data_IF_079248243708
#
_entry.id   IF_079248243708
#
_cell.length_a   1.000
_cell.length_b   1.000
_cell.length_c   1.000
_cell.angle_alpha   90.00
_cell.angle_beta   90.00
_cell.angle_gamma   90.00
#
_symmetry.space_group_name_H-M   'P 1'
#
loop_
_entity.id
_entity.type
_entity.pdbx_description
1 polymer ?
#
# COMPACT_ATOMS: atom_id res chain seq x y z
N UNK A 1 7.75 -2.57 23.19
CA UNK A 1 8.41 -2.79 22.10
C UNK A 1 7.68 -2.21 20.91
N UNK A 2 8.56 -1.72 19.59
CA UNK A 2 7.46 -1.41 18.30
C UNK A 2 7.98 -2.53 17.59
N UNK A 3 6.87 -2.56 16.58
CA UNK A 3 7.38 -4.09 15.37
C UNK A 3 6.89 -3.22 14.02
N UNK A 4 7.93 -2.90 13.67
CA UNK A 4 8.25 -2.01 12.33
C UNK A 4 8.66 -0.81 12.32
N UNK A 5 8.84 -0.56 11.14
CA UNK A 5 9.78 0.98 11.16
C UNK A 5 9.55 1.93 9.57
N UNK A 6 7.64 1.68 10.16
CA UNK A 6 7.41 3.09 9.13
C UNK A 6 7.49 4.17 9.45
N UNK A 7 7.06 5.02 9.05
CA UNK A 7 6.80 6.51 9.81
C UNK A 7 6.00 6.49 11.07
N UNK A 8 4.59 5.99 11.08
CA UNK A 8 3.78 5.48 12.33
C UNK A 8 4.63 5.27 13.18
N UNK A 9 5.89 4.51 12.90
CA UNK A 9 6.56 4.01 14.43
C UNK A 9 7.27 5.24 15.13
N UNK A 10 8.20 6.52 14.48
CA UNK A 10 8.29 7.46 14.71
C UNK A 10 7.32 8.29 15.85
N UNK A 11 6.08 8.50 15.35
CA UNK A 11 5.00 9.02 15.92
C UNK A 11 4.54 8.04 17.24
N UNK A 12 4.49 6.62 17.49
CA UNK A 12 4.78 5.56 18.87
C UNK A 12 5.95 5.91 19.66
N UNK A 13 7.27 6.20 19.12
CA UNK A 13 8.33 6.88 19.95
C UNK A 13 7.79 7.77 20.43
N UNK A 14 7.55 9.17 19.52
CA UNK A 14 6.83 10.51 20.66
C UNK A 14 6.08 10.34 21.85
N UNK A 15 5.04 9.21 21.64
CA UNK A 15 3.88 8.90 22.41
C UNK A 15 4.38 8.49 23.28
N UNK A 16 5.08 7.53 23.68
CA UNK A 16 5.75 6.78 24.27
C UNK A 16 6.48 7.33 25.13
N UNK A 17 7.15 8.11 24.57
CA UNK A 17 8.36 9.45 25.46
C UNK A 17 7.55 10.19 26.30
N UNK A 18 6.52 10.94 25.82
CA UNK A 18 5.42 11.63 26.46
C UNK A 18 4.73 11.33 27.66
N UNK A 19 4.56 9.82 27.71
CA UNK A 19 3.95 9.64 29.11
C UNK A 19 4.95 8.80 29.84
N UNK A 20 6.24 8.88 29.56
CA UNK A 20 7.30 8.35 30.53
C UNK A 20 7.53 7.25 30.37
N UNK A 21 7.15 6.55 29.02
CA UNK A 21 7.72 4.94 28.60
C UNK A 21 8.65 5.38 27.63
N UNK A 22 9.35 3.91 28.15
CA UNK A 22 10.99 3.73 27.15
C UNK A 22 10.54 2.71 26.47
N UNK A 23 10.70 2.92 25.05
CA UNK A 23 10.93 1.99 24.17
C UNK A 23 11.98 0.59 23.94
N UNK A 24 11.77 -0.08 24.21
CA UNK A 24 12.85 -1.28 24.24
C UNK A 24 13.66 -1.12 23.43
N UNK A 25 13.55 -1.14 21.72
CA UNK A 25 13.48 -1.55 20.65
C UNK A 25 12.81 -1.20 19.63
N UNK A 26 13.08 -0.87 18.26
CA UNK A 26 12.24 -0.68 17.06
C UNK A 26 12.68 -2.32 16.36
N UNK A 27 11.86 -3.41 15.92
CA UNK A 27 12.39 -4.51 14.88
C UNK A 27 11.55 -4.61 13.69
N UNK A 28 12.38 -4.64 12.77
CA UNK A 28 12.54 -4.74 11.36
C UNK A 28 12.55 -6.34 10.59
N UNK A 29 11.50 -6.81 9.92
CA UNK A 29 12.21 -7.48 9.24
C UNK A 29 12.98 -7.69 7.98
N UNK A 30 12.51 -6.24 7.30
CA UNK A 30 13.68 -6.67 6.24
C UNK A 30 15.01 -5.81 6.75
N UNK A 31 16.14 -6.08 5.54
CA UNK A 31 17.05 -5.29 5.90
C UNK A 31 17.56 -4.23 6.68
N UNK A 32 16.97 -2.90 6.14
CA UNK A 32 16.39 -2.07 6.17
C UNK A 32 15.17 -1.36 6.91
N UNK A 33 15.29 0.27 7.34
CA UNK A 33 14.15 0.75 7.97
C UNK A 33 13.09 1.15 6.87
N UNK A 34 11.90 1.16 6.82
CA UNK A 34 10.89 1.57 5.98
C UNK A 34 10.67 2.94 5.48
N UNK A 35 10.82 3.86 6.88
CA UNK A 35 10.85 5.29 6.97
C UNK A 35 11.87 6.07 5.88
N UNK A 36 11.50 6.80 5.91
CA UNK A 36 12.72 7.72 4.89
C UNK A 36 14.02 7.88 5.60
N UNK A 37 15.52 8.34 4.89
CA UNK A 37 16.52 8.66 5.69
C UNK A 37 16.29 10.07 6.21
N UNK A 38 17.13 10.42 7.42
CA UNK A 38 17.75 9.33 7.86
C UNK A 38 17.44 8.87 9.19
N UNK A 39 15.65 7.92 8.99
CA UNK A 39 15.36 8.09 10.12
C UNK A 39 15.87 7.03 11.21
N UNK A 40 16.34 6.62 10.79
CA UNK A 40 17.31 5.43 11.54
C UNK A 40 18.17 6.10 12.57
N UNK A 41 18.73 7.14 12.08
CA UNK A 41 19.76 7.91 13.06
C UNK A 41 18.79 8.71 13.75
N UNK A 42 17.71 9.23 13.46
CA UNK A 42 16.20 9.48 14.41
C UNK A 42 16.23 8.92 15.48
N UNK A 43 15.93 7.16 15.07
CA UNK A 43 15.55 6.59 16.11
C UNK A 43 16.58 6.26 17.22
N UNK A 44 17.46 6.22 16.82
CA UNK A 44 18.77 6.10 17.65
C UNK A 44 19.08 6.61 18.23
N UNK A 45 19.36 7.75 18.00
CA UNK A 45 20.44 9.26 18.77
C UNK A 45 19.09 10.05 19.24
N UNK A 46 18.30 9.95 18.11
CA UNK A 46 17.05 11.51 18.93
C UNK A 46 16.53 10.78 20.36
N UNK A 47 15.83 9.80 19.93
CA UNK A 47 14.97 8.81 20.59
C UNK A 47 15.90 7.29 21.48
N UNK A 48 17.36 7.20 21.21
CA UNK A 48 17.63 6.51 22.09
C UNK A 48 17.40 5.29 22.02
N UNK A 49 16.84 5.07 20.78
CA UNK A 49 16.44 3.34 20.62
C UNK A 49 16.90 2.60 19.91
N UNK A 50 17.31 1.29 20.00
CA UNK A 50 18.29 0.58 18.96
C UNK A 50 16.67 0.06 17.92
N UNK A 51 17.45 -0.05 17.05
CA UNK A 51 16.92 -0.58 15.84
C UNK A 51 17.55 -2.26 15.20
N UNK A 52 16.83 -2.62 15.18
CA UNK A 52 16.92 -4.22 14.72
C UNK A 52 16.48 -4.96 13.49
N UNK A 53 17.19 -4.44 12.69
CA UNK A 53 16.95 -5.44 10.95
C UNK A 53 17.20 -6.77 11.11
N UNK A 54 16.44 -7.18 9.75
CA UNK A 54 16.61 -8.49 9.81
C UNK A 54 16.22 -9.35 10.82
N UNK A 55 15.22 -9.48 11.43
CA UNK A 55 14.45 -10.28 12.37
C UNK A 55 13.42 -10.99 11.76
N UNK A 56 13.06 -12.21 11.94
CA UNK A 56 11.87 -13.35 11.31
C UNK A 56 11.84 -13.82 13.02
N UNK A 57 10.42 -14.65 12.51
CA UNK A 57 9.97 -15.54 13.65
C UNK A 57 9.95 -14.87 14.89
N UNK A 58 8.84 -13.98 14.80
CA UNK A 58 8.40 -13.35 16.21
C UNK A 58 7.91 -13.91 16.58
N UNK A 59 8.05 -13.76 18.16
CA UNK A 59 6.94 -14.91 19.16
C UNK A 59 6.80 -13.70 20.30
N UNK A 60 5.65 -13.35 20.56
CA UNK A 60 5.18 -12.88 21.85
C UNK A 60 5.04 -13.89 23.16
N UNK A 61 6.01 -13.42 23.84
CA UNK A 61 6.05 -14.23 25.52
C UNK A 61 5.11 -13.70 26.17
N UNK A 62 4.81 -14.64 26.51
CA UNK A 62 3.89 -14.32 28.39
C UNK A 62 2.23 -15.40 28.05
N UNK A 63 1.28 -15.33 28.91
CA UNK A 63 0.10 -15.92 28.61
C UNK A 63 -0.77 -14.41 28.57
N UNK A 64 -1.15 -14.47 30.14
CA UNK A 64 -1.98 -13.03 30.96
C UNK A 64 -1.74 -11.88 30.02
N UNK A 65 -0.19 -11.80 30.25
CA UNK A 65 0.56 -10.51 29.62
C UNK A 65 2.04 -10.66 28.76
N UNK A 66 1.73 -9.33 28.40
CA UNK A 66 3.17 -9.53 27.50
C UNK A 66 4.39 -9.87 28.43
N UNK A 67 5.52 -10.25 28.16
CA UNK A 67 6.33 -10.49 29.14
C UNK A 67 7.65 -10.19 28.23
N UNK A 68 7.46 -10.58 27.23
CA UNK A 68 9.23 -10.12 25.82
C UNK A 68 8.57 -10.63 24.30
N UNK A 69 9.92 -10.50 23.72
CA UNK A 69 9.56 -10.72 22.41
C UNK A 69 11.09 -11.61 21.88
N UNK A 70 10.34 -12.48 21.66
CA UNK A 70 11.68 -13.19 20.77
C UNK A 70 11.56 -13.81 19.28
N UNK A 71 12.95 -13.45 18.74
CA UNK A 71 13.01 -13.16 17.15
C UNK A 71 14.11 -14.17 16.99
N UNK A 72 14.33 -14.35 15.70
CA UNK A 72 15.54 -15.04 15.05
C UNK A 72 16.13 -13.80 14.73
N UNK A 73 17.32 -13.57 14.34
CA UNK A 73 18.01 -12.81 13.87
C UNK A 73 19.90 -12.89 13.52
N UNK A 74 20.23 -13.16 12.05
CA UNK A 74 21.86 -13.38 11.67
C UNK A 74 21.85 -14.64 12.36
N UNK A 75 20.67 -15.63 11.89
CA UNK A 75 21.24 -17.49 12.38
C UNK A 75 20.84 -17.63 14.21
N UNK A 76 20.87 -16.48 15.07
CA UNK A 76 20.55 -16.84 16.27
C UNK A 76 18.95 -16.48 16.82
N UNK A 77 18.71 -16.86 17.79
CA UNK A 77 17.68 -16.75 18.55
C UNK A 77 17.95 -15.73 20.00
N UNK A 78 17.33 -14.81 20.29
CA UNK A 78 17.25 -13.37 20.84
C UNK A 78 15.89 -13.16 21.78
N UNK A 79 16.17 -12.78 22.75
CA UNK A 79 14.45 -12.08 23.37
C UNK A 79 15.33 -11.14 24.23
N UNK A 80 14.11 -9.96 23.83
CA UNK A 80 13.94 -9.09 24.73
C UNK A 80 12.51 -8.81 25.66
N UNK A 81 13.11 -8.27 26.86
CA UNK A 81 12.01 -8.59 27.79
C UNK A 81 11.40 -7.43 27.90
N UNK A 82 9.77 -7.05 27.61
CA UNK A 82 9.01 -5.94 27.58
C UNK A 82 7.87 -6.43 27.81
N UNK A 83 6.93 -5.13 28.58
CA UNK A 83 5.75 -5.58 28.99
C UNK A 83 4.40 -5.32 27.75
N UNK A 84 4.86 -4.85 26.97
CA UNK A 84 3.94 -4.23 25.66
C UNK A 84 4.99 -4.01 24.82
N UNK A 85 3.63 -4.41 23.22
CA UNK A 85 4.02 -4.44 21.88
C UNK A 85 2.91 -3.68 21.16
N UNK A 86 3.59 -2.39 20.22
CA UNK A 86 3.14 -1.81 19.69
C UNK A 86 3.51 -2.37 17.97
N UNK A 87 2.79 -2.36 17.15
CA UNK A 87 2.59 -2.85 15.97
C UNK A 87 2.28 -1.70 14.95
N UNK A 88 3.47 -1.23 14.21
CA UNK A 88 3.30 0.14 13.42
C UNK A 88 3.98 0.22 12.29
N UNK A 89 3.33 -1.23 11.47
CA UNK A 89 3.35 -1.60 10.08
C UNK A 89 2.26 -2.51 9.61
N UNK A 90 2.84 -2.73 8.18
CA UNK A 90 2.24 -3.31 7.54
C UNK A 90 0.43 -3.15 7.47
N UNK A 91 0.09 -2.01 7.46
CA UNK A 91 -1.30 -1.25 7.53
C UNK A 91 -2.12 -2.25 6.50
N UNK A 92 -2.97 -2.85 7.06
CA UNK A 92 -4.14 -3.03 5.83
C UNK A 92 -5.38 -2.15 5.59
N UNK A 93 -6.02 -2.23 4.85
CA UNK A 93 -7.47 -1.32 4.55
C UNK A 93 -8.13 -2.29 5.90
N UNK A 94 -9.35 -1.29 6.38
CA UNK A 94 -10.11 -1.78 7.06
C UNK A 94 -11.78 -2.54 6.21
N UNK A 95 -11.14 -3.51 5.78
CA UNK A 95 -12.63 -4.05 4.84
C UNK A 95 -13.43 -5.00 5.64
N UNK A 96 -13.74 -5.07 6.98
CA UNK A 96 -14.27 -6.43 7.51
C UNK A 96 -15.77 -6.00 6.84
N UNK A 97 -16.81 -5.42 6.58
CA UNK A 97 -17.65 -5.01 6.13
C UNK A 97 -17.85 -5.59 4.97
N UNK A 98 -16.90 -5.48 3.92
CA UNK A 98 -16.47 -5.33 2.56
C UNK A 98 -16.74 -6.98 2.12
N UNK A 99 -15.53 -7.54 3.12
CA UNK A 99 -15.55 -9.24 2.90
C UNK A 99 -16.48 -9.87 3.11
N UNK A 100 -18.09 -9.70 3.75
CA UNK A 100 -19.00 -9.89 3.56
C UNK A 100 -20.11 -9.84 2.68
N UNK A 101 -19.97 -8.61 1.82
CA UNK A 101 -20.45 -7.77 0.76
C UNK A 101 -20.76 -8.58 -0.87
N UNK A 102 -21.65 -8.11 -1.24
CA UNK A 102 -21.38 -8.56 -2.99
C UNK A 102 -20.30 -7.72 -3.34
N UNK A 103 -19.21 -6.68 -2.92
CA UNK A 103 -18.22 -5.88 -3.72
C UNK A 103 -17.31 -6.91 -3.78
N UNK A 104 -16.05 -6.77 -4.73
CA UNK A 104 -14.91 -7.29 -5.16
C UNK A 104 -13.94 -7.03 -4.87
N UNK A 105 -13.43 -7.49 -3.67
CA UNK A 105 -12.10 -7.20 -3.32
C UNK A 105 -10.67 -7.62 -4.01
N UNK A 106 -9.71 -6.96 -3.91
CA UNK A 106 -8.48 -6.96 -4.48
C UNK A 106 -7.31 -7.66 -3.72
N UNK A 107 -7.30 -8.75 -3.91
CA UNK A 107 -5.80 -9.88 -3.64
C UNK A 107 -4.71 -8.98 -2.97
N UNK A 108 -4.71 -8.18 -3.79
CA UNK A 108 -3.37 -7.01 -3.54
C UNK A 108 -3.18 -6.46 -2.53
N UNK A 109 -4.69 -5.56 -2.80
CA UNK A 109 -4.62 -3.96 -2.17
C UNK A 109 -5.20 -4.54 -0.39
N UNK A 110 -6.26 -5.75 -0.82
CA UNK A 110 -7.02 -5.57 0.39
C UNK A 110 -8.12 -5.28 0.76
N UNK A 111 -8.32 -4.52 -0.42
CA UNK A 111 -9.53 -3.17 -0.56
C UNK A 111 -10.80 -3.35 -1.61
N UNK A 112 -11.39 -2.88 -1.71
CA UNK A 112 -12.81 -2.67 -2.76
C UNK A 112 -11.63 -2.76 -4.24
N UNK A 113 -12.13 -3.84 -5.09
CA UNK A 113 -11.80 -3.14 -6.78
C UNK A 113 -12.61 -2.36 -6.99
N UNK A 114 -11.80 -1.08 -7.66
CA UNK A 114 -12.19 0.26 -8.23
C UNK A 114 -11.81 0.23 -9.57
N UNK A 115 -13.02 1.14 -10.27
CA UNK A 115 -12.26 1.97 -11.13
C UNK A 115 -11.69 3.43 -11.46
N UNK A 116 -11.59 3.66 -12.83
CA UNK A 116 -10.53 5.69 -12.43
C UNK A 116 -11.58 6.03 -11.68
N UNK A 117 -12.92 5.95 -11.72
CA UNK A 117 -13.65 6.91 -11.33
C UNK A 117 -14.22 6.84 -9.62
N UNK A 118 -13.29 5.79 -8.96
CA UNK A 118 -13.86 5.24 -7.79
C UNK A 118 -15.37 4.51 -8.09
N UNK A 119 -15.40 3.96 -8.27
CA UNK A 119 -16.74 2.89 -8.05
C UNK A 119 -16.18 1.52 -8.29
N UNK A 120 -16.91 0.82 -6.51
CA UNK A 120 -16.74 -0.38 -6.61
C UNK A 120 -17.50 -1.43 -7.67
N UNK A 121 -17.49 -2.66 -7.75
CA UNK A 121 -17.92 -3.78 -8.64
C UNK A 121 -19.29 -3.55 -9.10
N UNK A 122 -20.39 -3.00 -7.79
CA UNK A 122 -21.28 -2.40 -7.95
C UNK A 122 -21.56 -0.96 -7.63
N UNK A 123 -21.83 -0.47 -9.36
CA UNK A 123 -21.12 0.73 -9.21
C UNK A 123 -22.30 1.79 -8.60
N UNK A 124 -23.41 1.56 -7.61
CA UNK A 124 -24.24 2.19 -6.91
C UNK A 124 -22.95 2.32 -5.59
N UNK A 125 -21.77 1.76 -5.25
CA UNK A 125 -20.95 1.89 -4.52
C UNK A 125 -19.91 2.55 -4.51
N UNK A 126 -18.92 3.47 -4.34
CA UNK A 126 -17.72 4.16 -4.29
C UNK A 126 -16.63 3.70 -3.51
N UNK A 127 -15.49 4.19 -3.05
CA UNK A 127 -14.52 3.33 -2.21
C UNK A 127 -13.41 4.68 -2.72
N UNK A 128 -12.75 5.64 -1.36
CA UNK A 128 -11.49 6.26 -1.70
C UNK A 128 -10.91 6.11 -0.36
N UNK A 129 -9.58 6.77 -0.10
CA UNK A 129 -8.63 7.30 1.28
C UNK A 129 -8.00 5.37 1.20
N UNK A 130 -8.18 5.31 2.74
CA UNK A 130 -7.41 4.08 2.97
C UNK A 130 -8.32 2.75 2.97
N UNK A 131 -9.39 3.18 3.13
CA UNK A 131 -10.22 1.72 2.36
C UNK A 131 -9.73 1.02 1.57
N UNK A 132 -9.30 2.12 0.22
CA UNK A 132 -8.54 1.21 -0.84
C UNK A 132 -7.50 0.27 -0.62
N UNK A 133 -6.82 0.74 0.70
CA UNK A 133 -5.34 0.05 0.85
C UNK A 133 -4.58 1.10 2.15
N UNK A 134 -3.91 0.22 2.73
CA UNK A 134 -3.48 0.85 4.40
C UNK A 134 -1.82 0.91 3.64
N UNK A 135 -1.29 1.92 5.02
CA UNK A 135 -2.08 3.65 4.90
C UNK A 135 -0.89 4.40 3.98
N UNK A 136 -1.86 5.57 3.87
CA UNK A 136 -1.87 7.07 2.79
C UNK A 136 -1.37 8.05 3.82
N UNK A 137 -1.14 8.70 3.25
CA UNK A 137 -0.90 10.31 3.79
C UNK A 137 -2.65 10.89 3.95
N UNK A 138 -3.28 11.93 5.05
CA UNK A 138 -4.11 12.87 5.05
C UNK A 138 -4.61 13.56 3.59
N UNK A 139 -3.52 14.17 2.90
CA UNK A 139 -3.83 14.45 2.12
C UNK A 139 -3.81 13.55 0.76
N UNK A 140 -3.16 12.91 0.53
CA UNK A 140 -3.62 12.01 -0.59
C UNK A 140 -5.34 11.50 -0.36
N UNK A 141 -6.11 10.82 0.88
CA UNK A 141 -6.74 10.53 1.24
C UNK A 141 -7.77 12.02 0.73
N UNK A 142 -7.70 12.89 1.04
CA UNK A 142 -8.10 14.02 0.58
C UNK A 142 -8.80 14.34 -1.06
N UNK A 143 -7.51 13.99 -1.54
CA UNK A 143 -7.70 14.14 -2.93
C UNK A 143 -8.23 13.37 -3.68
N UNK A 144 -8.16 11.74 -3.28
CA UNK A 144 -8.95 10.48 -3.65
C UNK A 144 -10.24 10.95 -3.42
N UNK A 145 -11.14 11.24 -1.98
CA UNK A 145 -12.37 11.35 -1.60
C UNK A 145 -12.94 12.44 -2.28
N UNK A 146 -11.85 13.28 -2.70
CA UNK A 146 -12.93 14.67 -3.95
C UNK A 146 -12.92 14.10 -4.93
N UNK A 147 -11.89 13.14 -5.77
CA UNK A 147 -12.19 12.34 -6.72
C UNK A 147 -13.54 11.70 -6.81
N UNK A 148 -13.47 11.02 -5.69
CA UNK A 148 -14.47 10.11 -5.81
C UNK A 148 -16.11 10.65 -5.38
N UNK A 149 -16.22 12.12 -4.46
CA UNK A 149 -16.83 13.00 -5.03
C UNK A 149 -18.15 13.62 -5.72
N UNK A 150 -17.04 14.25 -7.01
CA UNK A 150 -17.02 14.52 -7.84
C UNK A 150 -17.57 13.24 -9.08
N UNK A 151 -17.23 11.87 -9.28
CA UNK A 151 -18.16 11.02 -9.76
C UNK A 151 -19.27 10.49 -9.05
N UNK A 152 -19.74 10.41 -8.01
CA UNK A 152 -20.73 10.21 -6.92
C UNK A 152 -21.76 11.42 -8.01
N UNK A 153 -21.47 13.05 -7.23
CA UNK A 153 -21.96 13.82 -8.05
C UNK A 153 -22.40 13.90 -9.52
N UNK A 154 -21.60 13.12 -10.05
CA UNK A 154 -22.04 12.76 -11.97
C UNK A 154 -22.73 11.87 -11.87
N UNK A 155 -22.27 10.64 -11.27
CA UNK A 155 -23.74 9.56 -11.10
C UNK A 155 -25.16 9.86 -10.96
N UNK A 156 -25.20 10.66 -10.18
CA UNK A 156 -26.48 10.96 -9.02
C UNK A 156 -27.33 12.29 -10.48
N UNK A 157 -26.42 12.66 -10.96
CA UNK A 157 -27.02 13.83 -12.67
C UNK A 157 -27.12 12.65 -13.72
N UNK A 158 -26.81 11.51 -13.64
CA UNK A 158 -26.94 10.49 -14.86
C UNK A 158 -26.28 10.61 -16.14
N UNK A 159 -24.69 11.48 -15.20
CA UNK A 159 -23.62 11.76 -16.51
C UNK A 159 -22.54 10.97 -16.21
N UNK A 160 -22.74 9.61 -15.63
CA UNK A 160 -21.82 8.94 -15.64
C UNK A 160 -22.18 7.71 -16.95
N UNK A 161 -22.17 7.34 -17.41
CA UNK A 161 -21.50 6.48 -18.60
C UNK A 161 -22.24 4.74 -17.59
N UNK A 162 -23.12 4.13 -18.47
CA UNK A 162 -23.52 2.57 -17.52
C UNK A 162 -22.00 2.09 -17.73
N UNK A 163 -22.03 1.43 -16.70
CA UNK A 163 -20.14 0.23 -16.57
C UNK A 163 -20.33 -0.61 -17.83
N UNK A 164 -20.02 -0.23 -19.04
CA UNK A 164 -19.66 -1.24 -19.71
C UNK A 164 -18.81 -2.77 -19.41
N UNK A 165 -18.28 -3.70 -20.17
CA UNK A 165 -17.68 -4.89 -19.70
C UNK A 165 -16.17 -4.34 -19.52
N UNK A 166 -16.13 -4.39 -18.10
CA UNK A 166 -14.36 -3.25 -17.59
C UNK A 166 -13.49 -4.55 -18.09
N UNK A 167 -12.62 -3.45 -18.54
CA UNK A 167 -11.06 -3.95 -18.77
C UNK A 167 -10.07 -4.05 -17.54
N UNK A 168 -10.10 -5.06 -16.89
CA UNK A 168 -9.16 -5.48 -15.86
C UNK A 168 -7.41 -5.48 -15.99
N UNK A 169 -7.06 -4.90 -14.74
CA UNK A 169 -6.03 -4.57 -14.52
C UNK A 169 -5.47 -4.98 -14.09
N UNK A 170 -3.98 -6.01 -14.17
CA UNK A 170 -3.63 -7.21 -13.43
C UNK A 170 -2.20 -6.11 -12.77
N UNK A 171 -1.71 -6.67 -11.72
CA UNK A 171 -0.40 -5.85 -11.49
C UNK A 171 0.99 -7.34 -11.54
N UNK A 172 1.86 -7.23 -12.22
CA UNK A 172 2.93 -8.23 -12.62
C UNK A 172 4.15 -7.95 -11.96
N UNK A 173 5.02 -8.75 -12.15
CA UNK A 173 6.31 -8.50 -11.37
C UNK A 173 6.63 -8.19 -10.17
N UNK A 174 7.58 -7.14 -9.40
CA UNK A 174 7.25 -6.83 -8.37
C UNK A 174 7.06 -6.30 -7.93
N UNK A 175 5.77 -5.93 -8.27
CA UNK A 175 4.32 -4.73 -7.79
C UNK A 175 3.36 -6.33 -6.60
N UNK A 176 3.32 -5.31 -5.42
CA UNK A 176 2.17 -5.80 -4.64
C UNK A 176 0.81 -5.71 -5.32
N UNK A 177 0.60 -4.55 -5.44
CA UNK A 177 -0.41 -4.20 -6.31
C UNK A 177 -0.84 -2.73 -7.09
N UNK A 178 -1.89 -2.59 -8.28
CA UNK A 178 -2.23 -1.93 -9.01
C UNK A 178 -3.46 -0.96 -9.06
N UNK A 179 -3.99 0.05 -8.85
CA UNK A 179 -5.22 0.58 -8.78
C UNK A 179 -5.37 2.09 -9.95
N UNK A 180 -6.49 2.20 -10.34
CA UNK A 180 -7.36 1.48 -10.68
C UNK A 180 -7.44 -0.22 -10.94
N UNK A 181 -8.40 -0.93 -10.65
CA UNK A 181 -8.17 -2.50 -10.95
C UNK A 181 -8.58 -2.81 -12.19
N UNK A 182 -9.78 -1.96 -12.35
CA UNK A 182 -10.10 -1.88 -13.52
C UNK A 182 -10.93 -0.70 -14.74
N UNK A 183 -10.72 -0.43 -15.67
CA UNK A 183 -11.41 0.44 -15.92
C UNK A 183 -12.76 0.40 -16.97
N UNK A 184 -13.60 1.35 -16.90
CA UNK A 184 -15.00 1.20 -16.79
C UNK A 184 -15.27 2.57 -18.36
N UNK A 185 -15.29 2.14 -19.58
CA UNK A 185 -15.09 2.90 -20.39
C UNK A 185 -14.06 2.27 -21.63
N UNK A 186 -14.12 2.90 -23.14
CA UNK A 186 -13.31 2.39 -23.79
C UNK A 186 -12.84 3.44 -24.53
N UNK A 187 -13.12 4.80 -23.86
CA UNK A 187 -13.19 6.01 -24.80
C UNK A 187 -11.44 6.44 -24.63
N UNK A 188 -11.30 7.54 -24.99
CA UNK A 188 -9.73 8.19 -24.88
C UNK A 188 -9.34 8.56 -23.18
N UNK A 189 -8.72 7.61 -22.67
CA UNK A 189 -8.32 8.41 -21.55
C UNK A 189 -7.06 9.26 -21.50
N UNK A 190 -6.88 10.27 -21.13
CA UNK A 190 -6.47 11.74 -21.47
C UNK A 190 -6.33 12.57 -20.22
N UNK A 191 -5.28 12.56 -19.02
CA UNK A 191 -4.66 10.81 -18.98
C UNK A 191 -5.45 10.42 -18.19
N UNK A 192 -4.89 8.34 -18.50
CA UNK A 192 -4.81 7.14 -17.32
C UNK A 192 -4.15 7.69 -16.43
N UNK A 193 -4.92 7.51 -15.38
CA UNK A 193 -4.06 7.56 -13.93
C UNK A 193 -3.99 6.22 -13.59
N UNK A 194 -2.68 5.88 -12.94
CA UNK A 194 -2.77 4.78 -12.21
C UNK A 194 -1.39 5.25 -11.13
N UNK A 195 -1.56 3.77 -9.96
CA UNK A 195 -0.95 3.87 -8.54
C UNK A 195 -0.73 2.56 -8.30
N UNK A 196 0.65 2.67 -8.08
CA UNK A 196 1.20 0.98 -7.02
C UNK A 196 1.64 1.15 -5.97
N UNK A 197 2.36 -0.11 -5.72
CA UNK A 197 3.18 -0.50 -4.62
C UNK A 197 3.92 -1.32 -4.50
N UNK A 198 5.95 -1.19 -4.79
CA UNK A 198 6.55 -2.57 -5.07
C UNK A 198 6.21 -3.14 -3.82
N UNK A 199 6.19 -4.43 -3.72
CA UNK A 199 6.47 -5.51 -2.92
C UNK A 199 7.77 -5.72 -2.14
N UNK A 200 8.91 -5.33 -2.74
CA UNK A 200 10.52 -5.65 -2.95
C UNK A 200 10.89 -4.17 -3.39
N UNK A 201 12.21 -3.86 -2.85
CA UNK A 201 13.03 -2.70 -3.17
C UNK A 201 13.84 -3.34 -4.80
N UNK A 202 13.40 -2.23 -5.94
CA UNK A 202 13.44 -2.74 -7.06
C UNK A 202 14.36 -1.42 -7.98
N UNK A 203 14.73 -1.95 -8.80
CA UNK A 203 15.58 -1.02 -9.57
C UNK A 203 15.07 -1.45 -11.42
N UNK A 204 14.24 -0.96 -11.76
CA UNK A 204 13.61 -1.69 -12.83
C UNK A 204 12.95 -0.79 -13.96
N UNK A 205 11.85 -1.16 -14.55
CA UNK A 205 11.34 -0.54 -15.50
C UNK A 205 9.65 -0.65 -15.45
N UNK A 206 9.05 -0.20 -15.34
CA UNK A 206 7.28 -0.16 -14.86
C UNK A 206 7.00 0.27 -16.41
N UNK A 207 6.17 -0.63 -16.63
CA UNK A 207 5.50 -1.22 -18.18
C UNK A 207 3.71 -1.03 -17.66
N UNK A 208 3.03 -1.11 -18.85
CA UNK A 208 1.92 -1.07 -19.06
C UNK A 208 1.57 -1.42 -20.53
N UNK A 209 1.01 -2.83 -20.40
CA UNK A 209 0.75 -3.61 -21.68
C UNK A 209 -0.94 -3.82 -21.86
N UNK A 210 -1.24 -3.93 -23.01
CA UNK A 210 -2.19 -3.84 -23.56
C UNK A 210 -2.61 -5.12 -24.37
N UNK A 211 -3.08 -6.29 -23.83
CA UNK A 211 -3.62 -7.32 -24.51
C UNK A 211 -1.98 -7.82 -25.11
N UNK A 212 -1.19 -7.73 -23.79
CA UNK A 212 0.60 -8.33 -24.31
C UNK A 212 1.58 -7.56 -24.79
N UNK A 213 0.48 -6.57 -25.47
CA UNK A 213 1.69 -5.21 -25.88
C UNK A 213 2.00 -4.26 -25.54
N UNK A 214 3.12 -4.23 -25.38
CA UNK A 214 3.60 -3.00 -24.83
C UNK A 214 3.38 -1.48 -25.03
N UNK A 215 2.41 -0.78 -24.42
CA UNK A 215 1.69 0.99 -24.62
C UNK A 215 2.99 2.02 -23.92
N UNK A 216 3.13 1.77 -22.55
CA UNK A 216 3.88 2.71 -22.33
C UNK A 216 5.12 2.05 -20.70
N UNK A 217 6.04 2.63 -21.04
CA UNK A 217 6.62 2.24 -19.94
C UNK A 217 8.47 3.60 -19.18
N UNK A 218 8.59 3.54 -18.10
CA UNK A 218 9.08 4.36 -17.60
C UNK A 218 10.07 3.53 -16.73
N UNK A 219 11.82 3.91 -16.82
CA UNK A 219 12.71 3.41 -15.77
C UNK A 219 12.31 4.11 -14.04
N UNK A 220 12.27 2.66 -13.05
CA UNK A 220 12.39 3.15 -12.15
C UNK A 220 12.73 2.65 -10.64
N UNK A 221 13.10 3.46 -9.75
CA UNK A 221 13.90 3.01 -8.83
C UNK A 221 12.91 2.86 -7.23
N UNK A 222 12.26 1.71 -6.89
CA UNK A 222 10.98 2.15 -5.85
C UNK A 222 11.64 1.39 -5.03
N UNK A 223 11.60 1.93 -3.33
CA UNK A 223 10.98 0.76 -1.91
C UNK A 223 10.06 0.18 -1.83
N UNK A 224 9.36 -0.52 -0.77
CA UNK A 224 8.78 -1.15 -0.60
C UNK A 224 8.06 -0.02 0.14
N UNK A 225 6.85 0.09 0.33
CA UNK A 225 5.82 1.08 1.15
C UNK A 225 5.40 2.54 0.17
N UNK A 226 6.18 2.83 -0.42
CA UNK A 226 6.31 3.96 -1.42
C UNK A 226 5.06 3.85 -2.37
N UNK A 227 4.22 4.95 -2.65
CA UNK A 227 3.29 4.68 -3.64
C UNK A 227 4.16 5.39 -4.49
N UNK A 228 3.83 4.66 -5.66
CA UNK A 228 4.15 4.81 -7.08
C UNK A 228 2.87 5.69 -7.84
N UNK A 229 3.14 6.26 -8.84
CA UNK A 229 2.04 7.08 -9.52
C UNK A 229 2.63 7.54 -10.77
N UNK A 230 1.77 7.12 -11.60
CA UNK A 230 2.17 7.79 -13.37
C UNK A 230 0.66 7.81 -13.97
N UNK A 231 1.23 8.47 -15.24
CA UNK A 231 0.42 8.75 -15.92
C UNK A 231 0.65 8.52 -17.33
N UNK A 232 -0.29 7.55 -18.16
CA UNK A 232 -0.04 7.24 -19.28
C UNK A 232 -0.70 8.34 -20.47
N UNK A 233 -0.23 9.03 -21.38
CA UNK A 233 -0.83 9.96 -21.90
C UNK A 233 -1.89 9.18 -22.83
N UNK A 234 -2.94 9.79 -23.40
CA UNK A 234 -4.03 9.93 -24.36
C UNK A 234 -3.72 8.24 -25.16
N UNK A 235 -4.45 7.26 -24.54
CA UNK A 235 -4.55 6.17 -25.17
C UNK A 235 -6.20 5.56 -25.27
N UNK A 236 -6.17 4.92 -26.56
CA UNK A 236 -7.29 4.70 -27.24
C UNK A 236 -7.15 2.84 -26.61
N UNK A 237 -8.02 2.65 -25.87
CA UNK A 237 -8.20 1.03 -25.29
C UNK A 237 -9.57 0.37 -25.89
N UNK A 238 -9.81 1.08 -27.39
CA UNK A 238 -11.03 0.17 -28.00
C UNK A 238 -9.98 -1.27 -28.63
N UNK A 239 -10.94 -2.00 -28.51
CA UNK A 239 -10.31 -3.57 -28.54
C UNK A 239 -9.74 -4.20 -27.98
N UNK A 240 -9.53 -3.48 -26.75
CA UNK A 240 -8.31 -3.74 -25.43
C UNK A 240 -9.25 -5.30 -24.68
N UNK A 241 -8.91 -6.37 -23.88
CA UNK A 241 -9.81 -6.81 -23.23
C UNK A 241 -8.91 -6.90 -21.79
N UNK A 242 -7.64 -7.06 -21.79
CA UNK A 242 -7.01 -7.14 -20.61
C UNK A 242 -5.74 -5.69 -20.64
N UNK A 243 -5.61 -5.27 -19.58
CA UNK A 243 -4.12 -4.57 -19.07
C UNK A 243 -3.50 -5.15 -18.32
N UNK A 244 -2.01 -5.21 -18.25
CA UNK A 244 -1.10 -5.76 -17.37
C UNK A 244 -0.06 -4.68 -16.98
N UNK A 245 0.28 -4.17 -15.75
CA UNK A 245 0.98 -3.47 -14.80
C UNK A 245 2.18 -4.59 -14.46
N UNK A 246 3.76 -4.10 -14.91
CA UNK A 246 4.43 -4.73 -14.79
C UNK A 246 5.12 -4.07 -14.40
N UNK A 247 6.12 -4.45 -13.17
CA UNK A 247 7.56 -3.82 -12.42
C UNK A 247 8.63 -5.00 -12.83
N UNK A 248 9.22 -4.86 -13.91
CA UNK A 248 10.37 -5.80 -13.52
C UNK A 248 11.64 -5.28 -13.52
N UNK A 249 12.79 -6.20 -12.75
CA UNK A 249 13.81 -5.67 -12.27
C UNK A 249 14.89 -5.52 -13.37
N UNK A 250 15.79 -5.25 -13.09
CA UNK A 250 16.92 -4.80 -14.06
C UNK A 250 17.52 -5.68 -14.34
N UNK A 251 17.98 -6.70 -15.43
CA UNK A 251 18.53 -8.22 -15.57
C UNK A 251 20.31 -7.44 -15.42
#
# INVERSE_FOLDING_TARGET
>A
MIIGSELVAFSSLLTLGHVGVKAVAMIEERSRISAWQPGDWVARIGFGVPVMTDCSDLRILGQDKVEGLSFHRRGVTRTLECDGIVFTGQFRPESALLTQSHLELDPGTRGPVIDQLYRCTDASYFASGNLLRGIETAGQCYREGKSAAHAIHAALQDKLAAAAAPIRIEAGGALSYVYPQRLTGRGPYDPLLFKARARVATKGTLRVLADGREIWSRPINVLPERRIAWRVPAVDLNGIHHLTVDLQPRK
#
